data_IF_025127305360
#
_entry.id   IF_025127305360
#
_cell.length_a   1.000
_cell.length_b   1.000
_cell.length_c   1.000
_cell.angle_alpha   90.00
_cell.angle_beta   90.00
_cell.angle_gamma   90.00
#
_symmetry.space_group_name_H-M   'P 1'
#
loop_
_entity.id
_entity.type
_entity.pdbx_description
1 polymer ?
#
# COMPACT_ATOMS: atom_id res chain seq x y z
N UNK A 1 -18.48 37.79 66.13
CA UNK A 1 -19.45 37.49 65.10
C UNK A 1 -19.38 37.93 63.44
N UNK A 2 -18.26 38.98 63.25
CA UNK A 2 -18.34 38.91 61.65
C UNK A 2 -17.39 38.18 60.63
N UNK A 3 -16.04 37.85 61.52
CA UNK A 3 -15.55 36.96 60.44
C UNK A 3 -15.75 35.43 59.93
N UNK A 4 -16.41 34.74 60.73
CA UNK A 4 -17.02 33.70 60.47
C UNK A 4 -18.08 33.34 60.15
N UNK A 5 -19.03 34.69 59.49
CA UNK A 5 -19.92 34.59 58.46
C UNK A 5 -19.69 34.88 57.56
N UNK A 6 -18.34 35.92 56.95
CA UNK A 6 -17.70 36.10 55.63
C UNK A 6 -16.68 34.88 54.95
N UNK A 7 -16.20 34.23 55.93
CA UNK A 7 -15.73 32.47 55.52
C UNK A 7 -17.19 31.92 54.85
N UNK A 8 -18.03 31.88 55.71
CA UNK A 8 -19.11 30.82 55.09
C UNK A 8 -19.91 31.27 53.57
N UNK A 9 -19.79 33.21 53.52
CA UNK A 9 -20.39 33.56 51.97
C UNK A 9 -19.24 33.40 51.23
N UNK A 10 -17.96 33.30 51.35
CA UNK A 10 -16.96 33.06 50.39
C UNK A 10 -17.16 31.68 49.51
N UNK A 11 -17.00 30.37 50.78
CA UNK A 11 -17.42 29.23 50.86
C UNK A 11 -18.48 29.18 49.82
N UNK A 12 -19.69 29.99 49.98
CA UNK A 12 -20.74 29.54 48.39
C UNK A 12 -20.76 29.63 47.51
N UNK A 13 -19.73 31.06 47.20
CA UNK A 13 -19.31 31.63 45.78
C UNK A 13 -18.27 30.48 45.00
N UNK A 14 -17.44 29.69 46.01
CA UNK A 14 -16.47 28.65 44.82
C UNK A 14 -17.22 27.40 44.92
N UNK A 15 -18.89 27.47 44.43
CA UNK A 15 -19.28 26.31 44.40
C UNK A 15 -20.40 26.67 42.88
N UNK A 16 -20.30 27.86 42.78
CA UNK A 16 -20.80 28.72 41.36
C UNK A 16 -20.00 28.67 40.39
N UNK A 17 -18.96 28.47 40.33
CA UNK A 17 -18.01 28.12 39.68
C UNK A 17 -17.80 27.19 38.80
N UNK A 18 -18.89 26.06 38.45
CA UNK A 18 -19.00 24.95 37.95
C UNK A 18 -19.35 25.65 35.95
N UNK A 19 -18.61 26.10 35.35
CA UNK A 19 -18.66 26.63 33.68
C UNK A 19 -19.43 25.93 33.53
N UNK A 20 -20.27 27.07 32.45
CA UNK A 20 -21.13 26.29 32.17
C UNK A 20 -20.74 25.75 30.43
N UNK A 21 -21.12 24.66 29.80
CA UNK A 21 -20.52 24.34 28.50
C UNK A 21 -20.71 25.55 27.32
N UNK A 22 -19.28 26.31 26.81
CA UNK A 22 -19.77 27.34 25.78
C UNK A 22 -19.94 26.87 24.49
N UNK A 23 -20.86 27.65 23.61
CA UNK A 23 -21.13 27.23 22.48
C UNK A 23 -20.04 27.13 22.15
N UNK A 24 -18.60 27.26 22.05
CA UNK A 24 -17.25 27.45 21.59
C UNK A 24 -17.07 25.88 21.70
N UNK A 25 -17.08 25.38 23.52
CA UNK A 25 -16.48 23.71 23.14
C UNK A 25 -17.39 23.11 22.40
N UNK A 26 -18.68 22.91 21.82
CA UNK A 26 -19.68 22.13 20.83
C UNK A 26 -19.23 22.54 19.37
N UNK A 27 -18.45 23.94 19.21
CA UNK A 27 -18.40 24.57 17.45
C UNK A 27 -16.84 23.51 17.95
N UNK A 28 -16.07 23.92 18.56
CA UNK A 28 -14.62 23.26 18.62
C UNK A 28 -14.63 21.46 18.53
N UNK A 29 -15.44 20.99 19.27
CA UNK A 29 -15.76 19.35 18.94
C UNK A 29 -16.11 18.68 17.34
N UNK A 30 -17.01 19.65 16.72
CA UNK A 30 -17.52 19.55 15.59
C UNK A 30 -16.38 19.84 14.42
N UNK A 31 -15.69 21.06 14.67
CA UNK A 31 -14.18 21.33 13.89
C UNK A 31 -13.45 20.41 13.94
N UNK A 32 -13.50 19.75 15.42
CA UNK A 32 -12.31 18.41 15.24
C UNK A 32 -12.87 17.65 14.25
N UNK A 33 -14.29 16.86 14.49
CA UNK A 33 -14.48 16.02 13.50
C UNK A 33 -14.57 16.07 12.02
N UNK A 34 -14.52 17.31 11.59
CA UNK A 34 -13.93 17.88 10.45
C UNK A 34 -12.63 17.94 10.19
N UNK A 35 -12.06 17.83 10.67
CA UNK A 35 -10.65 17.97 10.86
C UNK A 35 -9.93 16.42 10.88
N UNK A 36 -10.61 15.98 11.53
CA UNK A 36 -10.58 13.96 11.47
C UNK A 36 -10.58 13.72 10.27
N UNK A 37 -12.11 14.31 9.20
CA UNK A 37 -12.08 13.63 7.85
C UNK A 37 -11.35 14.03 7.59
N UNK A 38 -10.56 15.07 7.37
CA UNK A 38 -9.59 15.84 6.33
C UNK A 38 -8.09 14.70 6.62
N UNK A 39 -7.86 14.60 7.42
CA UNK A 39 -7.09 14.13 7.23
C UNK A 39 -6.83 12.79 7.59
N UNK A 40 -8.43 11.80 7.68
CA UNK A 40 -8.16 10.27 7.11
C UNK A 40 -7.70 10.80 6.09
N UNK A 41 -8.41 11.56 5.12
CA UNK A 41 -8.46 11.79 3.24
C UNK A 41 -6.87 11.76 3.23
N UNK A 42 -6.12 12.60 3.61
CA UNK A 42 -4.90 12.99 3.28
C UNK A 42 -3.84 11.80 3.39
N UNK A 43 -4.03 10.99 4.94
CA UNK A 43 -3.29 9.90 4.79
C UNK A 43 -3.97 8.90 3.92
N UNK A 44 -4.77 8.49 3.85
CA UNK A 44 -5.34 7.40 2.74
C UNK A 44 -4.50 7.99 1.04
N UNK A 45 -4.70 9.12 1.01
CA UNK A 45 -4.21 9.44 -0.70
C UNK A 45 -2.53 10.05 -0.31
N UNK A 46 -2.23 9.80 0.66
CA UNK A 46 -0.55 9.18 0.78
C UNK A 46 -0.05 8.02 0.47
N UNK A 47 -0.51 7.22 1.17
CA UNK A 47 -1.06 6.00 1.18
C UNK A 47 -0.91 5.30 -0.75
N UNK A 48 -1.95 5.46 -1.34
CA UNK A 48 -2.60 5.31 -2.38
C UNK A 48 -1.39 5.62 -3.46
N UNK A 49 -1.16 7.06 -3.22
CA UNK A 49 0.23 7.39 -4.42
C UNK A 49 1.55 6.55 -3.96
N UNK A 50 1.97 6.69 -2.92
CA UNK A 50 3.00 6.01 -2.52
C UNK A 50 3.32 4.24 -3.16
N UNK A 51 2.08 3.65 -2.80
CA UNK A 51 1.37 2.30 -3.33
C UNK A 51 1.38 2.23 -5.03
N UNK A 52 0.87 3.10 -5.63
CA UNK A 52 0.55 3.27 -6.77
C UNK A 52 2.32 3.41 -7.04
N UNK A 53 2.85 4.67 -6.59
CA UNK A 53 4.11 4.53 -7.45
C UNK A 53 5.57 3.04 -7.11
N UNK A 54 4.64 2.24 -6.14
CA UNK A 54 5.53 1.11 -5.97
C UNK A 54 5.21 0.13 -7.48
N UNK A 55 3.60 0.14 -7.37
CA UNK A 55 3.45 -0.39 -8.34
C UNK A 55 3.40 -0.34 -9.71
N UNK A 56 3.81 0.96 -10.22
CA UNK A 56 4.53 1.29 -11.35
C UNK A 56 6.02 0.93 -11.15
N UNK A 57 7.07 1.02 -10.19
CA UNK A 57 8.35 0.58 -10.28
C UNK A 57 8.12 -0.78 -10.80
N UNK A 58 7.08 -1.55 -10.13
CA UNK A 58 7.35 -3.39 -10.27
C UNK A 58 7.03 -3.55 -11.91
N UNK A 59 6.09 -2.53 -12.36
CA UNK A 59 5.70 -2.77 -13.72
C UNK A 59 7.01 -2.53 -14.58
N UNK A 60 7.59 -1.62 -14.09
CA UNK A 60 8.44 -1.32 -15.23
C UNK A 60 9.99 -1.98 -14.82
N UNK A 61 9.88 -2.55 -14.16
CA UNK A 61 11.16 -3.99 -13.46
C UNK A 61 10.92 -4.88 -14.35
N UNK A 62 9.67 -5.55 -14.52
CA UNK A 62 8.72 -6.39 -15.15
C UNK A 62 9.08 -6.16 -16.66
N UNK A 63 8.55 -5.14 -16.82
CA UNK A 63 8.86 -4.35 -18.39
C UNK A 63 10.31 -4.64 -19.02
N UNK A 64 11.07 -3.97 -18.41
CA UNK A 64 12.13 -3.15 -18.77
C UNK A 64 13.72 -4.58 -18.58
N UNK A 65 13.07 -5.60 -17.71
CA UNK A 65 14.55 -6.31 -16.98
C UNK A 65 13.71 -7.75 -17.09
N UNK A 66 13.20 -8.06 -16.45
CA UNK A 66 12.61 -9.56 -16.61
C UNK A 66 12.34 -10.15 -17.81
N UNK A 67 11.26 -8.95 -18.61
CA UNK A 67 10.99 -9.98 -20.37
C UNK A 67 11.79 -9.73 -20.96
N UNK A 68 12.63 -8.82 -20.65
CA UNK A 68 13.99 -9.01 -21.97
C UNK A 68 14.74 -10.18 -21.52
N UNK A 69 14.64 -10.43 -20.06
CA UNK A 69 16.21 -11.93 -19.78
C UNK A 69 15.30 -13.12 -20.07
N UNK A 70 14.10 -12.82 -20.02
CA UNK A 70 12.96 -14.20 -19.74
C UNK A 70 13.17 -14.89 -21.43
N UNK A 71 12.93 -13.70 -22.56
CA UNK A 71 12.64 -14.11 -24.00
C UNK A 71 14.23 -14.27 -24.04
N UNK A 72 15.56 -13.69 -23.42
CA UNK A 72 16.44 -14.40 -24.33
C UNK A 72 17.04 -15.66 -23.58
N UNK A 73 16.93 -16.27 -22.52
CA UNK A 73 16.55 -17.21 -21.61
C UNK A 73 16.12 -18.26 -22.19
N UNK A 74 15.06 -17.98 -22.70
CA UNK A 74 14.36 -19.05 -23.84
C UNK A 74 14.82 -19.41 -25.13
N UNK A 75 15.09 -18.10 -25.71
CA UNK A 75 15.50 -17.89 -27.16
C UNK A 75 16.89 -18.48 -26.90
N UNK A 76 17.65 -18.73 -26.09
CA UNK A 76 18.97 -19.76 -25.94
C UNK A 76 18.60 -21.05 -25.81
N UNK A 77 18.15 -21.20 -24.86
CA UNK A 77 17.69 -22.69 -24.85
C UNK A 77 17.17 -23.14 -26.27
N UNK A 78 15.81 -23.07 -26.69
CA UNK A 78 15.84 -23.10 -28.37
C UNK A 78 16.85 -23.31 -29.49
N UNK A 79 18.05 -22.38 -29.35
CA UNK A 79 19.26 -22.27 -29.83
C UNK A 79 20.12 -23.33 -29.87
N UNK A 80 20.24 -23.88 -28.56
CA UNK A 80 20.74 -25.19 -28.17
C UNK A 80 20.01 -26.44 -28.52
N UNK A 81 18.89 -26.40 -28.36
CA UNK A 81 18.15 -27.91 -28.84
C UNK A 81 18.54 -27.79 -30.62
N UNK A 82 18.24 -26.86 -31.06
CA UNK A 82 18.50 -26.52 -32.81
C UNK A 82 20.09 -26.99 -33.02
N UNK A 83 21.29 -26.97 -32.29
CA UNK A 83 22.18 -27.31 -32.49
C UNK A 83 22.53 -28.55 -31.99
N UNK A 84 21.22 -29.25 -31.60
CA UNK A 84 21.98 -30.93 -30.92
C UNK A 84 20.61 -31.49 -32.01
N UNK A 85 20.08 -30.71 -32.94
CA UNK A 85 19.49 -31.03 -33.66
C UNK A 85 17.85 -31.98 -33.46
N UNK A 86 17.57 -31.30 -32.15
CA UNK A 86 16.35 -31.36 -31.28
C UNK A 86 15.12 -30.57 -31.83
N UNK A 87 13.60 -30.62 -32.25
CA UNK A 87 12.77 -30.00 -32.09
C UNK A 87 12.83 -28.21 -31.30
N UNK A 88 12.62 -27.58 -31.81
CA UNK A 88 13.11 -25.97 -31.69
C UNK A 88 12.50 -24.96 -32.58
N UNK A 89 11.97 -23.49 -32.08
CA UNK A 89 11.66 -22.57 -32.87
C UNK A 89 13.00 -22.10 -34.01
N UNK A 90 13.86 -21.91 -33.97
CA UNK A 90 14.91 -21.69 -35.09
C UNK A 90 14.86 -22.92 -36.10
N UNK A 91 14.63 -24.19 -35.71
CA UNK A 91 14.39 -25.65 -36.51
C UNK A 91 13.37 -25.26 -37.35
N UNK A 92 12.38 -24.92 -36.74
CA UNK A 92 11.03 -24.31 -37.63
C UNK A 92 11.52 -23.77 -38.15
N UNK A 93 11.58 -22.66 -38.05
CA UNK A 93 12.46 -21.36 -39.33
C UNK A 93 13.06 -21.41 -40.12
N UNK A 94 14.18 -22.85 -39.56
CA UNK A 94 15.03 -22.72 -40.85
C UNK A 94 14.20 -23.40 -41.87
N UNK A 95 13.49 -24.42 -41.61
CA UNK A 95 12.72 -25.50 -42.29
C UNK A 95 11.25 -24.64 -43.43
N UNK A 96 10.89 -23.24 -42.82
CA UNK A 96 10.36 -22.54 -43.60
C UNK A 96 11.51 -21.61 -44.40
N UNK A 97 12.63 -21.32 -44.17
CA UNK A 97 13.33 -20.79 -45.39
C UNK A 97 13.66 -20.98 -46.26
N UNK A 98 14.16 -22.15 -45.81
CA UNK A 98 14.21 -23.44 -47.24
C UNK A 98 13.47 -23.81 -47.85
N UNK A 99 12.38 -24.69 -47.48
CA UNK A 99 11.39 -24.98 -48.04
C UNK A 99 10.09 -23.85 -48.45
N UNK A 100 10.29 -23.54 -49.23
CA UNK A 100 8.93 -22.51 -50.40
C UNK A 100 7.64 -23.18 -50.34
N UNK A 101 7.00 -23.45 -49.39
CA UNK A 101 5.78 -23.84 -48.76
C UNK A 101 4.51 -23.48 -47.75
N UNK A 102 3.49 -23.54 -48.54
CA UNK A 102 2.62 -23.01 -47.39
C UNK A 102 2.75 -23.18 -46.32
N UNK A 103 2.42 -24.64 -45.76
CA UNK A 103 2.49 -25.53 -44.76
C UNK A 103 4.16 -25.44 -43.56
N UNK A 104 4.86 -25.57 -44.21
CA UNK A 104 6.23 -25.06 -42.97
C UNK A 104 6.32 -23.19 -43.06
N UNK A 105 5.35 -21.99 -43.94
CA UNK A 105 5.05 -20.94 -43.72
C UNK A 105 4.36 -20.63 -42.44
N UNK A 106 2.89 -21.81 -42.59
CA UNK A 106 1.96 -21.74 -41.62
C UNK A 106 2.75 -22.39 -40.19
N UNK A 107 3.15 -23.50 -40.14
CA UNK A 107 4.41 -23.98 -38.77
C UNK A 107 5.06 -22.85 -38.30
N UNK A 108 5.71 -22.49 -39.03
CA UNK A 108 6.40 -21.38 -38.25
C UNK A 108 5.98 -20.23 -37.77
N UNK A 109 4.71 -19.69 -38.40
CA UNK A 109 3.99 -18.44 -37.70
C UNK A 109 3.06 -19.00 -36.08
N UNK A 110 2.77 -20.52 -36.24
CA UNK A 110 2.27 -20.94 -35.19
C UNK A 110 3.37 -21.05 -33.99
N UNK A 111 4.13 -21.80 -34.23
CA UNK A 111 5.82 -21.96 -33.73
C UNK A 111 6.12 -20.48 -32.88
N UNK A 112 6.29 -19.64 -33.59
CA UNK A 112 6.17 -18.00 -33.10
C UNK A 112 5.40 -18.04 -32.13
N UNK A 113 3.84 -17.79 -32.53
CA UNK A 113 2.66 -17.29 -31.60
C UNK A 113 3.11 -18.41 -30.26
N UNK A 114 3.12 -19.37 -30.33
CA UNK A 114 3.55 -20.23 -29.44
C UNK A 114 4.66 -19.83 -28.02
N UNK A 115 5.44 -19.29 -28.80
CA UNK A 115 6.46 -18.83 -28.19
C UNK A 115 6.33 -17.66 -27.37
N UNK A 116 5.74 -16.90 -28.30
CA UNK A 116 4.91 -15.02 -27.81
C UNK A 116 3.60 -15.76 -26.52
N UNK A 117 3.21 -16.61 -26.60
CA UNK A 117 1.94 -16.64 -25.55
C UNK A 117 2.68 -17.61 -24.11
N UNK A 118 3.95 -18.42 -24.76
CA UNK A 118 4.25 -18.67 -23.84
C UNK A 118 5.16 -18.04 -22.64
N UNK A 119 6.41 -16.77 -23.40
CA UNK A 119 6.56 -15.57 -22.78
C UNK A 119 5.75 -14.90 -21.87
N UNK A 120 4.45 -14.09 -23.21
CA UNK A 120 3.56 -13.24 -22.16
C UNK A 120 2.82 -14.40 -21.21
N UNK A 121 2.22 -15.60 -20.95
CA UNK A 121 2.27 -16.15 -19.51
C UNK A 121 3.25 -16.01 -18.61
N UNK A 122 4.59 -16.21 -18.83
CA UNK A 122 5.43 -16.23 -17.86
C UNK A 122 6.08 -14.54 -17.38
N UNK A 123 5.87 -13.91 -18.15
CA UNK A 123 5.62 -12.51 -17.83
C UNK A 123 5.15 -11.89 -16.91
N UNK A 124 3.25 -12.49 -17.19
CA UNK A 124 2.58 -11.58 -16.57
C UNK A 124 2.41 -13.07 -15.00
N UNK A 125 2.82 -13.66 -14.85
CA UNK A 125 2.60 -14.67 -13.75
C UNK A 125 3.51 -14.32 -12.72
N UNK A 126 5.12 -13.44 -13.29
CA UNK A 126 6.26 -12.80 -12.92
C UNK A 126 5.56 -11.46 -11.91
N UNK A 127 4.68 -10.82 -13.10
CA UNK A 127 3.86 -9.47 -12.69
C UNK A 127 2.97 -9.88 -11.25
N UNK A 128 2.44 -10.51 -11.81
CA UNK A 128 1.12 -11.08 -11.02
C UNK A 128 1.76 -11.43 -9.45
N UNK A 129 3.07 -12.42 -9.48
CA UNK A 129 3.92 -12.58 -8.23
C UNK A 129 3.89 -11.60 -7.07
N UNK A 130 5.27 -10.38 -8.20
CA UNK A 130 5.32 -9.38 -7.00
C UNK A 130 4.17 -8.21 -7.00
N UNK A 131 3.50 -8.45 -7.78
CA UNK A 131 2.31 -7.33 -7.18
C UNK A 131 1.31 -7.50 -5.98
N UNK A 132 0.79 -8.51 -6.07
CA UNK A 132 0.08 -9.67 -4.99
C UNK A 132 0.46 -9.35 -3.68
N UNK A 133 1.35 -9.10 -3.19
CA UNK A 133 1.74 -8.84 -1.96
C UNK A 133 1.80 -7.33 -1.54
N UNK A 134 2.23 -6.80 -2.25
CA UNK A 134 2.11 -5.08 -2.54
C UNK A 134 0.68 -4.68 -2.30
N UNK A 135 -0.20 -4.96 -3.18
CA UNK A 135 -1.59 -4.94 -2.80
C UNK A 135 -2.24 -5.48 -1.47
N UNK A 136 -1.83 -6.65 -0.97
CA UNK A 136 -2.16 -6.87 0.12
C UNK A 136 -2.08 -5.84 1.18
N UNK A 137 -0.58 -5.41 1.14
CA UNK A 137 -0.28 -4.48 2.29
C UNK A 137 -0.59 -2.38 2.08
N UNK A 138 -1.64 -2.64 0.49
CA UNK A 138 -1.87 -1.40 0.38
C UNK A 138 -3.17 -1.54 1.01
N UNK A 139 -4.25 -2.98 0.99
CA UNK A 139 -5.44 -3.09 1.89
C UNK A 139 -5.57 -2.64 2.63
N UNK A 140 -4.23 -3.54 3.50
CA UNK A 140 -4.24 -3.26 5.03
C UNK A 140 -3.69 -2.43 6.13
N UNK A 141 -3.04 -1.51 5.17
CA UNK A 141 -2.72 -0.43 5.54
C UNK A 141 -4.14 0.61 5.80
N UNK A 142 -4.69 0.75 4.65
CA UNK A 142 -5.91 1.54 4.42
C UNK A 142 -6.78 1.06 5.32
N UNK A 143 -6.88 0.05 6.00
CA UNK A 143 -7.46 -1.09 6.48
C UNK A 143 -7.40 -0.04 7.98
N UNK A 144 -6.27 -0.49 8.47
CA UNK A 144 -5.80 0.38 9.40
C UNK A 144 -5.60 1.65 9.63
N UNK A 145 -5.62 2.70 8.89
CA UNK A 145 -5.63 4.22 8.49
C UNK A 145 -7.80 4.61 8.87
N UNK A 146 -8.56 3.56 8.25
CA UNK A 146 -10.06 3.63 8.47
C UNK A 146 -10.58 3.44 10.06
N UNK A 147 -9.48 2.29 10.37
CA UNK A 147 -10.45 1.52 11.45
C UNK A 147 -9.83 2.87 12.71
N UNK A 148 -8.64 3.65 12.46
CA UNK A 148 -7.75 4.42 13.73
C UNK A 148 -9.01 5.61 13.70
N UNK A 149 -8.87 6.21 12.79
CA UNK A 149 -9.70 7.08 12.26
C UNK A 149 -11.43 7.44 13.13
N UNK A 150 -11.99 6.25 12.53
CA UNK A 150 -13.29 5.57 12.79
C UNK A 150 -13.93 5.59 14.27
N UNK A 151 -12.47 4.91 15.24
CA UNK A 151 -12.81 5.11 16.23
C UNK A 151 -12.72 6.15 16.91
N UNK A 152 -11.77 7.28 16.50
CA UNK A 152 -11.78 8.85 17.18
C UNK A 152 -12.62 9.26 16.57
N UNK A 153 -13.42 9.30 15.13
CA UNK A 153 -14.82 10.00 15.11
C UNK A 153 -15.87 9.65 15.63
N UNK A 154 -15.91 8.07 16.17
CA UNK A 154 -16.79 7.51 16.80
C UNK A 154 -16.96 8.49 18.44
N UNK A 155 -15.76 8.38 18.90
CA UNK A 155 -15.73 9.08 20.34
C UNK A 155 -15.65 10.50 20.35
N UNK A 156 -15.31 11.44 19.45
CA UNK A 156 -15.74 12.87 19.40
C UNK A 156 -16.86 12.90 18.90
N UNK A 157 -17.73 12.05 18.44
CA UNK A 157 -19.61 12.32 17.78
C UNK A 157 -19.96 12.08 19.16
N UNK A 158 -19.62 11.15 20.07
CA UNK A 158 -20.09 10.65 21.55
C UNK A 158 -20.58 12.14 22.22
N UNK A 159 -18.87 12.56 22.18
CA UNK A 159 -18.14 13.84 22.90
C UNK A 159 -19.17 14.96 22.51
N UNK A 160 -19.34 15.03 21.42
CA UNK A 160 -20.65 16.36 20.47
C UNK A 160 -21.89 16.04 21.10
N UNK A 161 -21.98 15.01 20.78
CA UNK A 161 -23.30 14.55 21.44
C UNK A 161 -23.93 14.68 22.64
N UNK A 162 -22.82 14.18 23.91
CA UNK A 162 -22.73 14.51 25.12
C UNK A 162 -23.02 16.36 25.70
N UNK A 163 -21.88 17.01 24.96
CA UNK A 163 -21.83 18.56 25.31
C UNK A 163 -23.43 18.86 24.28
N UNK A 164 -23.77 18.86 23.68
CA UNK A 164 -24.83 19.57 22.94
C UNK A 164 -26.06 18.59 24.30
N UNK A 165 -25.86 17.41 24.38
CA UNK A 165 -27.25 17.26 25.54
C UNK A 165 -27.00 17.89 26.85
N UNK A 166 -25.76 18.09 27.23
CA UNK A 166 -25.01 18.96 28.71
C UNK A 166 -25.51 20.33 28.89
N UNK A 167 -25.63 21.03 27.01
CA UNK A 167 -25.93 22.19 27.19
C UNK A 167 -27.68 22.62 27.18
N UNK A 168 -28.10 21.12 26.71
CA UNK A 168 -29.41 21.24 27.11
C UNK A 168 -30.23 20.55 28.17
N UNK A 169 -29.26 19.94 29.41
CA UNK A 169 -29.31 19.44 30.37
C UNK A 169 -29.28 20.10 31.50
N UNK A 170 -27.84 21.38 31.30
CA UNK A 170 -27.69 22.02 32.05
C UNK A 170 -29.05 23.17 32.43
N UNK A 171 -30.21 22.91 32.32
CA UNK A 171 -30.92 23.63 33.15
C UNK A 171 -31.06 22.39 34.67
N UNK A 172 -30.67 21.21 34.91
CA UNK A 172 -30.72 20.36 36.02
C UNK A 172 -29.77 19.37 35.80
N UNK A 173 -28.12 19.44 36.87
CA UNK A 173 -26.78 18.46 36.95
C UNK A 173 -25.98 17.31 36.34
N UNK A 174 -25.47 17.25 36.33
CA UNK A 174 -24.25 16.81 36.13
C UNK A 174 -23.81 15.51 36.33
N UNK A 175 -22.23 14.83 35.13
CA UNK A 175 -21.81 13.85 35.42
C UNK A 175 -20.69 13.62 34.31
N UNK A 176 -19.43 13.73 34.11
CA UNK A 176 -18.32 12.98 33.39
C UNK A 176 -17.59 12.22 33.24
N UNK A 177 -17.18 12.25 32.01
CA UNK A 177 -16.26 10.88 31.22
C UNK A 177 -14.74 11.19 30.75
N UNK A 178 -14.08 10.80 30.40
CA UNK A 178 -13.06 10.48 29.79
C UNK A 178 -12.66 10.18 28.49
N UNK A 179 -11.88 11.20 27.83
CA UNK A 179 -11.37 10.84 26.41
C UNK A 179 -10.10 10.06 25.90
N UNK A 180 -10.39 8.75 24.79
CA UNK A 180 -9.18 8.27 24.34
C UNK A 180 -8.68 9.08 22.81
N UNK A 181 -7.58 9.27 22.97
CA UNK A 181 -7.07 10.33 21.85
C UNK A 181 -6.21 9.23 20.54
N UNK A 182 -5.93 9.97 19.82
CA UNK A 182 -5.26 9.50 18.37
C UNK A 182 -4.09 9.14 18.63
N UNK A 183 -3.92 8.52 19.72
CA UNK A 183 -2.02 8.16 19.82
C UNK A 183 -1.79 6.55 18.59
N UNK A 184 -1.22 7.02 17.35
CA UNK A 184 -0.23 6.36 16.50
C UNK A 184 -0.42 6.35 15.40
N UNK A 185 -1.66 6.58 14.49
CA UNK A 185 -1.79 7.28 12.92
C UNK A 185 -0.54 7.53 12.49
N UNK A 186 -0.31 8.60 12.36
CA UNK A 186 0.90 9.63 12.42
C UNK A 186 2.16 8.70 11.84
N UNK A 187 2.59 7.93 12.89
CA UNK A 187 3.45 7.43 13.41
C UNK A 187 3.54 5.53 12.39
N UNK A 188 2.86 5.23 12.43
CA UNK A 188 1.91 4.07 12.02
C UNK A 188 2.19 4.04 10.45
N UNK A 189 1.57 5.86 10.26
CA UNK A 189 1.56 5.68 8.25
C UNK A 189 3.66 5.71 7.59
N UNK A 190 3.83 6.90 8.66
CA UNK A 190 4.85 7.51 8.42
C UNK A 190 6.29 6.42 8.52
N UNK A 191 6.24 5.24 9.61
CA UNK A 191 7.18 4.34 9.67
C UNK A 191 6.95 2.86 9.01
N UNK A 192 5.32 2.99 8.62
CA UNK A 192 5.49 1.83 7.42
C UNK A 192 5.95 2.25 6.03
N UNK A 193 5.48 3.65 5.48
CA UNK A 193 5.88 4.29 4.41
C UNK A 193 7.34 4.04 4.41
N UNK A 194 8.04 4.77 5.14
CA UNK A 194 9.62 5.12 4.97
C UNK A 194 10.25 3.67 5.01
N UNK A 195 9.91 3.16 5.96
CA UNK A 195 10.57 1.52 6.29
C UNK A 195 10.37 1.03 4.80
N UNK A 196 8.97 0.65 4.01
CA UNK A 196 8.68 0.23 2.97
C UNK A 196 9.43 0.88 2.13
N UNK A 197 9.93 1.94 1.95
CA UNK A 197 10.42 2.94 0.83
C UNK A 197 11.76 2.84 0.61
N UNK A 198 12.50 2.64 1.96
CA UNK A 198 14.07 2.34 1.66
C UNK A 198 14.37 1.27 1.11
N UNK A 199 13.33 -0.03 1.43
CA UNK A 199 13.95 -1.53 1.14
C UNK A 199 13.39 -1.92 -0.41
N UNK A 200 12.37 -1.17 -0.94
CA UNK A 200 12.01 -1.18 -1.96
C UNK A 200 12.89 -0.72 -3.17
N UNK A 201 13.39 0.46 -2.43
CA UNK A 201 14.43 1.54 -3.71
C UNK A 201 15.22 0.60 -3.96
N UNK A 202 15.97 0.46 -2.53
CA UNK A 202 17.28 -0.62 -2.99
C UNK A 202 17.18 -1.59 -3.37
N UNK A 203 16.24 -2.68 -3.78
CA UNK A 203 15.74 -3.38 -4.15
C UNK A 203 15.83 -3.54 -5.99
N UNK A 204 14.87 -2.26 -6.20
CA UNK A 204 14.15 -2.18 -7.39
C UNK A 204 15.84 -1.08 -8.30
N UNK A 205 16.75 -0.21 -7.56
CA UNK A 205 18.07 -0.10 -7.74
C UNK A 205 18.81 -1.17 -8.25
N UNK A 206 18.79 -2.55 -7.35
CA UNK A 206 19.58 -3.70 -7.73
C UNK A 206 18.96 -4.22 -9.01
N UNK A 207 17.68 -3.95 -8.83
CA UNK A 207 17.15 -4.77 -10.12
C UNK A 207 17.20 -4.18 -11.72
N UNK A 208 17.65 -2.76 -11.59
CA UNK A 208 18.05 -1.90 -12.59
C UNK A 208 19.44 -2.69 -12.68
N UNK A 209 20.10 -3.00 -12.43
CA UNK A 209 21.72 -3.21 -12.57
C UNK A 209 22.00 -4.67 -12.87
N UNK A 210 21.18 -5.58 -13.03
CA UNK A 210 21.08 -6.43 -13.28
C UNK A 210 21.09 -6.72 -14.91
N UNK A 211 22.80 -7.46 -15.21
CA UNK A 211 22.91 -7.63 -16.79
C UNK A 211 22.06 -9.21 -16.73
N UNK A 212 20.94 -8.32 -17.83
CA UNK A 212 19.96 -9.57 -18.50
C UNK A 212 20.90 -10.45 -19.17
N UNK A 213 21.94 -10.59 -19.94
CA UNK A 213 22.61 -11.27 -20.73
C UNK A 213 23.67 -12.24 -19.81
N UNK A 214 23.84 -12.10 -18.55
CA UNK A 214 24.46 -12.79 -17.77
C UNK A 214 23.91 -14.62 -17.31
N UNK A 215 24.64 -15.40 -17.15
CA UNK A 215 24.05 -16.40 -16.34
C UNK A 215 23.53 -16.24 -15.34
N UNK A 216 24.18 -15.77 -14.52
CA UNK A 216 23.98 -15.03 -13.20
C UNK A 216 22.84 -14.64 -12.75
N UNK A 217 21.72 -13.89 -13.72
CA UNK A 217 20.84 -12.95 -14.06
C UNK A 217 19.55 -13.78 -13.39
N UNK A 218 19.10 -14.89 -13.47
CA UNK A 218 18.47 -15.37 -13.33
C UNK A 218 18.06 -16.03 -11.66
N UNK A 219 19.71 -15.73 -11.19
CA UNK A 219 19.90 -16.11 -9.83
C UNK A 219 19.43 -14.81 -8.95
N UNK A 220 19.79 -13.66 -10.06
CA UNK A 220 19.81 -12.06 -9.38
C UNK A 220 18.44 -11.94 -9.59
N UNK A 221 17.77 -12.30 -10.20
CA UNK A 221 16.60 -11.80 -10.34
C UNK A 221 15.48 -13.08 -8.98
N UNK A 222 15.41 -14.38 -9.11
CA UNK A 222 15.26 -14.82 -8.22
C UNK A 222 15.67 -13.82 -6.53
N UNK A 223 16.66 -13.91 -6.02
CA UNK A 223 16.90 -13.30 -4.92
C UNK A 223 16.21 -12.09 -4.37
N UNK A 224 16.23 -10.87 -5.97
CA UNK A 224 15.28 -9.75 -5.99
C UNK A 224 13.88 -10.21 -5.39
N UNK A 225 13.09 -11.28 -6.38
CA UNK A 225 11.59 -11.83 -6.27
C UNK A 225 11.97 -12.46 -4.27
N UNK A 226 12.74 -12.68 -4.08
CA UNK A 226 12.25 -13.06 -3.22
C UNK A 226 12.70 -12.60 -1.75
N UNK A 227 13.34 -11.31 -2.02
CA UNK A 227 13.39 -9.77 -0.81
C UNK A 227 11.93 -8.98 -1.14
N UNK A 228 11.71 -9.07 -2.38
CA UNK A 228 10.12 -8.22 -2.49
C UNK A 228 8.79 -8.87 -1.54
N UNK A 229 8.97 -10.14 -1.53
CA UNK A 229 8.18 -11.25 -0.78
C UNK A 229 8.15 -11.08 0.06
N UNK A 230 9.22 -11.17 0.75
CA UNK A 230 10.14 -11.16 2.31
C UNK A 230 9.46 -9.70 2.88
N UNK A 231 9.64 -9.03 2.31
CA UNK A 231 9.02 -7.13 2.78
C UNK A 231 7.87 -7.51 3.22
N UNK A 232 6.75 -8.42 2.06
CA UNK A 232 5.22 -7.84 2.45
C UNK A 232 4.47 -9.11 3.36
N UNK A 233 5.60 -10.01 3.93
CA UNK A 233 5.28 -11.51 4.36
C UNK A 233 5.38 -11.20 6.37
N UNK A 234 5.77 -9.98 6.58
CA UNK A 234 5.95 -9.67 8.34
C UNK A 234 4.59 -9.23 8.84
N UNK A 235 4.04 -10.23 9.27
CA UNK A 235 3.20 -10.07 10.00
C UNK A 235 3.42 -8.99 11.37
#
# INVERSE_FOLDING_TARGET
MRVKNLVSILFIFLLAGCASVPKETVLLSQTIGNDLQVLQQSHQNLAELYFNKIKTDINTLVDDVYAPFVIHYVLNKELQSFKKGEPSLYGTLELAAQKVGKLESENAVDEMADFLNSARKQIEKKRTELLKPILIQETELLKAINKSYLQVSNANTSITVYLQSLRKLKEEQEQALSIVGLTGADTLVSNSLASLSEQIEEVLKKGKEIDVKSDDAYKQLQELSNKIMKLTSKK
#
